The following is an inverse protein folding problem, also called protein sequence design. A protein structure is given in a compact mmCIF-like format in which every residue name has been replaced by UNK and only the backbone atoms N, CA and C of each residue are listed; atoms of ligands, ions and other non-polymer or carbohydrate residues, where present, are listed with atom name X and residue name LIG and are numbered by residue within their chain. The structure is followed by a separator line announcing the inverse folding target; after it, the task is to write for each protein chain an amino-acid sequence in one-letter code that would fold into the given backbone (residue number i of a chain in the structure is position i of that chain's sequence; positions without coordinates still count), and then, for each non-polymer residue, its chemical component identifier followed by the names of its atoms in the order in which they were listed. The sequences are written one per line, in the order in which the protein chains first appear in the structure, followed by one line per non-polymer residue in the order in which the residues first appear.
data_IF_877026748287
#
_entry.id   IF_877026748287
#
_cell.length_a   1.000
_cell.length_b   1.000
_cell.length_c   1.000
_cell.angle_alpha   90.00
_cell.angle_beta   90.00
_cell.angle_gamma   90.00
#
_symmetry.space_group_name_H-M   'P 1'
#
loop_
_entity.id
_entity.type
_entity.pdbx_description
1 polymer ?
#
# COMPACT_ATOMS: atom_id res chain seq x y z
N UNK A 1 -54.20 -18.90 -11.96
CA UNK A 1 -53.19 -17.99 -12.14
C UNK A 1 -52.84 -17.11 -10.85
N UNK A 2 -51.65 -17.82 -10.65
CA UNK A 2 -51.14 -17.48 -8.86
C UNK A 2 -50.69 -16.66 -8.97
N UNK A 3 -50.84 -15.96 -8.08
CA UNK A 3 -50.53 -14.47 -7.36
C UNK A 3 -49.05 -14.55 -7.19
N UNK A 4 -48.19 -15.51 -7.31
CA UNK A 4 -46.67 -15.63 -6.11
C UNK A 4 -45.57 -15.52 -7.45
N UNK A 5 -45.68 -15.25 -8.74
CA UNK A 5 -44.80 -15.52 -10.16
C UNK A 5 -44.38 -13.32 -9.69
N UNK A 6 -44.64 -12.48 -8.83
CA UNK A 6 -43.64 -11.40 -8.48
C UNK A 6 -42.43 -11.21 -7.58
N UNK A 7 -41.45 -12.32 -7.06
CA UNK A 7 -40.18 -12.70 -6.57
C UNK A 7 -39.51 -13.03 -7.96
N UNK A 8 -39.38 -11.76 -9.01
CA UNK A 8 -38.03 -11.85 -9.75
C UNK A 8 -36.95 -11.90 -8.75
N UNK A 9 -36.14 -13.26 -8.39
CA UNK A 9 -35.24 -13.77 -8.06
C UNK A 9 -34.36 -11.88 -8.90
N UNK A 10 -34.03 -11.63 -8.21
CA UNK A 10 -32.60 -10.79 -8.15
C UNK A 10 -31.60 -11.34 -8.53
N UNK A 11 -31.30 -11.54 -9.61
CA UNK A 11 -29.74 -11.71 -9.62
C UNK A 11 -28.90 -11.06 -8.42
N UNK A 12 -28.61 -11.78 -7.56
CA UNK A 12 -27.24 -11.61 -7.13
C UNK A 12 -26.01 -11.50 -7.40
N UNK A 13 -25.53 -10.48 -8.44
CA UNK A 13 -24.45 -10.47 -9.26
C UNK A 13 -23.41 -11.05 -7.86
N UNK A 14 -23.07 -12.40 -7.71
CA UNK A 14 -21.94 -12.78 -6.55
C UNK A 14 -20.74 -11.87 -7.27
N UNK A 15 -21.00 -10.76 -6.85
CA UNK A 15 -19.37 -10.15 -6.52
C UNK A 15 -18.19 -10.59 -6.37
N UNK A 16 -18.36 -11.80 -5.89
CA UNK A 16 -17.00 -12.36 -5.64
C UNK A 16 -16.67 -13.66 -6.57
N UNK A 17 -15.36 -13.18 -7.20
CA UNK A 17 -14.99 -14.13 -8.35
C UNK A 17 -14.90 -15.69 -7.50
N UNK A 18 -15.66 -16.44 -8.20
CA UNK A 18 -15.37 -17.62 -8.18
C UNK A 18 -14.06 -18.12 -7.80
N UNK A 19 -13.84 -18.44 -6.78
CA UNK A 19 -12.24 -19.04 -6.13
C UNK A 19 -12.01 -19.80 -6.69
N UNK A 20 -10.77 -20.05 -7.25
CA UNK A 20 -10.30 -21.03 -8.67
C UNK A 20 -10.17 -22.22 -7.67
N UNK A 21 -9.79 -23.13 -8.01
CA UNK A 21 -9.89 -24.21 -6.77
C UNK A 21 -8.15 -24.45 -6.65
N UNK A 22 -7.23 -23.53 -7.58
CA UNK A 22 -5.99 -23.66 -7.07
C UNK A 22 -5.61 -22.46 -5.58
N UNK A 23 -6.59 -21.96 -4.71
CA UNK A 23 -6.82 -20.76 -3.73
C UNK A 23 -6.47 -22.04 -2.54
N UNK A 24 -6.06 -22.96 -2.52
CA UNK A 24 -5.60 -23.67 -1.17
C UNK A 24 -4.93 -23.04 0.13
N UNK A 25 -4.50 -22.31 -0.71
CA UNK A 25 -3.15 -20.97 -0.21
C UNK A 25 -3.92 -20.55 0.71
N UNK A 26 -5.32 -19.48 0.21
CA UNK A 26 -6.11 -19.11 1.02
C UNK A 26 -7.26 -19.13 1.65
N UNK A 27 -6.94 -20.99 1.49
CA UNK A 27 -7.90 -21.52 3.07
C UNK A 27 -7.54 -21.56 4.03
N UNK A 28 -6.02 -22.02 3.29
CA UNK A 28 -4.86 -22.53 4.87
C UNK A 28 -4.41 -21.15 5.79
N UNK A 29 -4.42 -20.24 4.83
CA UNK A 29 -3.82 -18.87 5.77
C UNK A 29 -4.72 -17.78 6.22
N UNK A 30 -6.30 -18.20 5.78
CA UNK A 30 -7.29 -17.38 5.88
C UNK A 30 -8.35 -17.08 5.49
N UNK A 31 -9.13 -16.21 5.22
CA UNK A 31 -10.16 -15.91 4.48
C UNK A 31 -9.40 -14.29 3.72
N UNK A 32 -10.03 -14.37 2.10
CA UNK A 32 -10.07 -13.12 1.77
C UNK A 32 -10.80 -12.16 2.20
N UNK A 33 -10.66 -11.20 2.63
CA UNK A 33 -11.22 -9.91 2.79
C UNK A 33 -11.30 -9.03 1.60
N UNK A 34 -12.53 -8.89 0.87
CA UNK A 34 -12.70 -7.33 0.13
C UNK A 34 -12.76 -6.37 0.76
N UNK A 35 -12.39 -4.98 0.34
CA UNK A 35 -12.81 -3.83 0.96
C UNK A 35 -14.34 -3.63 0.38
N UNK A 36 -14.83 -3.05 1.36
CA UNK A 36 -16.11 -2.82 1.19
C UNK A 36 -16.40 -1.56 -0.40
N UNK A 37 -17.49 -1.38 -0.73
CA UNK A 37 -17.50 -0.16 -1.70
C UNK A 37 -16.48 -0.70 -2.64
N UNK A 38 -16.71 -0.75 -3.78
CA UNK A 38 -16.89 -0.75 -5.14
C UNK A 38 -15.14 0.06 -5.61
N UNK A 39 -13.98 -0.50 -5.30
CA UNK A 39 -12.79 -0.01 -5.23
C UNK A 39 -12.72 0.45 -6.90
N UNK A 40 -12.83 -0.21 -7.95
CA UNK A 40 -12.86 0.19 -9.01
C UNK A 40 -13.48 1.05 -9.62
N UNK A 41 -14.97 1.14 -8.56
CA UNK A 41 -15.54 2.56 -9.21
C UNK A 41 -15.06 4.04 -8.63
N UNK A 42 -14.03 3.63 -7.57
CA UNK A 42 -13.59 4.57 -7.00
C UNK A 42 -12.44 5.37 -8.00
N UNK A 43 -11.58 3.91 -8.99
CA UNK A 43 -10.99 4.08 -10.08
C UNK A 43 -11.72 4.63 -11.27
N UNK A 44 -12.49 4.25 -11.86
CA UNK A 44 -13.10 4.71 -12.82
C UNK A 44 -14.50 5.81 -13.25
N UNK A 45 -15.03 5.86 -12.34
CA UNK A 45 -16.16 6.88 -11.83
C UNK A 45 -15.04 7.83 -11.40
N UNK A 46 -14.65 7.81 -9.82
CA UNK A 46 -13.93 8.79 -9.21
C UNK A 46 -12.86 9.42 -9.92
N UNK A 47 -11.59 8.66 -10.43
CA UNK A 47 -10.69 9.27 -10.88
C UNK A 47 -10.54 9.23 -12.55
N UNK A 48 -10.95 8.25 -13.08
CA UNK A 48 -10.75 8.62 -14.76
C UNK A 48 -11.77 9.16 -15.07
N UNK A 49 -13.51 8.86 -14.69
CA UNK A 49 -14.11 9.88 -15.38
C UNK A 49 -14.62 11.47 -15.00
N UNK A 50 -13.67 11.77 -13.63
CA UNK A 50 -14.04 12.90 -13.24
C UNK A 50 -12.40 13.95 -13.23
N UNK A 51 -12.47 15.01 -14.15
CA UNK A 51 -11.34 16.02 -14.10
C UNK A 51 -11.02 16.85 -13.29
N UNK A 52 -12.16 17.12 -12.33
CA UNK A 52 -11.71 17.55 -11.05
C UNK A 52 -10.58 16.64 -10.23
N UNK A 53 -11.11 15.71 -9.80
CA UNK A 53 -10.58 14.80 -9.24
C UNK A 53 -9.04 14.40 -9.66
N UNK A 54 -9.33 14.29 -10.41
CA UNK A 54 -8.25 13.94 -11.61
C UNK A 54 -7.10 15.37 -11.23
N UNK A 55 -7.41 16.36 -11.48
CA UNK A 55 -6.68 17.35 -11.03
C UNK A 55 -5.90 17.70 -10.47
N UNK A 56 -7.13 17.37 -9.41
CA UNK A 56 -6.44 17.54 -7.66
C UNK A 56 -5.23 16.70 -7.00
N UNK A 57 -5.65 14.87 -7.42
CA UNK A 57 -4.71 13.95 -7.53
C UNK A 57 -3.30 14.20 -8.14
N UNK A 58 -3.79 14.77 -9.20
CA UNK A 58 -2.46 14.63 -10.14
C UNK A 58 -1.49 16.18 -9.60
N UNK A 59 -1.83 16.97 -9.34
CA UNK A 59 -1.27 18.13 -8.70
C UNK A 59 -0.29 17.62 -7.35
N UNK A 60 -1.16 16.49 -6.72
CA UNK A 60 -0.83 16.78 -5.73
C UNK A 60 0.59 15.40 -6.02
N UNK A 61 0.19 13.90 -6.81
CA UNK A 61 1.15 13.48 -7.14
C UNK A 61 2.76 14.27 -7.87
N UNK A 62 2.18 15.17 -8.63
CA UNK A 62 3.11 15.71 -9.23
C UNK A 62 4.45 16.69 -8.03
N UNK A 63 3.70 17.16 -7.09
CA UNK A 63 4.34 17.64 -6.23
C UNK A 63 5.53 16.49 -5.00
N UNK A 64 4.32 15.43 -4.82
CA UNK A 64 5.62 14.85 -4.28
C UNK A 64 6.67 13.80 -5.03
N UNK A 65 6.28 13.38 -6.06
CA UNK A 65 7.34 13.24 -7.13
C UNK A 65 8.43 13.88 -7.18
N UNK A 66 8.70 14.98 -7.32
CA UNK A 66 9.77 16.19 -7.27
C UNK A 66 10.36 16.03 -5.78
N UNK A 67 9.96 15.24 -4.73
CA UNK A 67 11.05 15.63 -3.45
C UNK A 67 12.07 14.33 -3.41
N UNK A 68 13.20 15.48 -2.98
CA UNK A 68 14.23 14.64 -2.98
C UNK A 68 14.18 13.87 -1.76
N UNK A 69 14.45 12.20 -2.52
CA UNK A 69 14.45 10.96 -1.00
C UNK A 69 16.02 11.09 -0.93
N UNK A 70 16.39 11.09 0.23
CA UNK A 70 17.51 10.38 0.94
C UNK A 70 17.24 9.73 1.89
N UNK A 71 18.43 8.24 2.14
CA UNK A 71 18.40 7.65 3.14
C UNK A 71 19.79 8.09 4.34
N UNK A 72 19.13 8.04 5.37
CA UNK A 72 20.09 9.08 6.46
C UNK A 72 20.55 7.57 7.76
N UNK A 73 21.46 7.32 7.91
CA UNK A 73 21.45 6.41 8.79
C UNK A 73 21.88 7.54 10.30
N UNK A 74 20.94 6.74 11.33
CA UNK A 74 20.89 7.26 12.85
C UNK A 74 22.49 7.05 13.22
N UNK A 75 23.08 8.45 14.04
CA UNK A 75 24.68 8.08 14.32
C UNK A 75 24.09 8.34 15.60
N UNK A 76 23.40 9.79 16.55
CA UNK A 76 22.72 9.97 17.95
C UNK A 76 21.71 9.68 18.51
N UNK A 77 20.89 8.87 19.13
CA UNK A 77 19.77 8.35 18.92
C UNK A 77 19.15 9.30 19.98
N UNK A 78 19.76 10.04 20.90
CA UNK A 78 19.37 11.39 21.41
C UNK A 78 18.89 12.41 21.31
N UNK A 79 20.17 13.01 19.66
CA UNK A 79 19.79 14.48 18.90
C UNK A 79 18.28 13.82 18.20
N UNK A 80 18.46 12.39 17.76
CA UNK A 80 17.40 11.91 16.39
C UNK A 80 15.78 12.19 17.78
N UNK A 81 15.49 11.79 18.75
CA UNK A 81 14.70 11.81 19.30
C UNK A 81 14.32 13.48 20.05
N UNK A 82 15.25 14.15 20.13
CA UNK A 82 14.91 15.47 20.04
C UNK A 82 14.73 16.03 19.05
N UNK A 83 15.19 15.81 18.10
CA UNK A 83 15.01 15.93 16.47
C UNK A 83 13.30 16.29 16.17
N UNK A 84 12.96 14.86 16.37
CA UNK A 84 11.77 14.43 15.96
C UNK A 84 10.71 15.31 17.09
N UNK A 85 11.04 15.54 18.12
CA UNK A 85 9.94 16.13 19.13
C UNK A 85 10.26 17.69 18.51
N UNK A 86 11.20 18.58 18.90
CA UNK A 86 10.83 19.28 18.05
C UNK A 86 10.31 19.46 17.26
N UNK A 87 10.23 18.80 15.55
CA UNK A 87 9.94 18.92 14.54
C UNK A 87 8.10 19.13 14.18
N UNK A 88 7.75 18.17 15.54
CA UNK A 88 6.20 18.03 16.01
C UNK A 88 5.73 19.40 16.27
N UNK A 89 6.79 20.46 16.96
CA UNK A 89 6.04 21.53 17.31
C UNK A 89 5.81 22.53 16.34
N UNK A 90 4.56 23.33 16.36
CA UNK A 90 4.42 24.31 16.07
C UNK A 90 5.30 26.06 15.71
N UNK A 91 5.78 26.06 16.77
CA UNK A 91 6.93 27.23 16.68
C UNK A 91 8.15 26.61 16.60
N UNK A 92 8.93 26.04 15.53
CA UNK A 92 10.12 25.62 15.32
C UNK A 92 11.32 26.45 14.87
N UNK A 93 12.01 26.59 15.60
CA UNK A 93 13.24 26.72 15.58
C UNK A 93 14.46 26.73 14.45
N UNK A 94 14.18 26.90 13.27
CA UNK A 94 14.82 26.07 11.93
C UNK A 94 16.18 25.58 11.84
N UNK A 95 17.10 26.79 12.94
CA UNK A 95 18.67 26.85 13.31
C UNK A 95 18.83 25.49 14.02
N UNK A 96 18.01 25.25 15.01
CA UNK A 96 18.31 24.07 16.25
C UNK A 96 17.96 23.09 15.40
N UNK A 97 16.73 22.90 14.58
CA UNK A 97 16.28 21.86 14.17
C UNK A 97 17.37 21.38 12.64
N UNK A 98 18.08 22.28 12.22
CA UNK A 98 18.96 22.07 11.31
C UNK A 98 20.47 21.10 12.18
N UNK A 99 20.47 21.70 13.16
CA UNK A 99 21.89 21.45 13.66
C UNK A 99 21.37 19.87 14.39
N UNK A 100 20.35 19.92 15.04
CA UNK A 100 20.20 18.83 15.42
C UNK A 100 20.06 17.64 14.29
N UNK A 101 19.71 17.29 13.28
CA UNK A 101 19.41 16.96 12.05
C UNK A 101 21.14 16.59 11.71
N UNK A 102 21.85 17.65 11.64
CA UNK A 102 23.56 17.17 11.22
C UNK A 102 23.63 16.60 12.54
N UNK A 103 23.95 16.23 13.84
CA UNK A 103 24.13 15.56 14.84
C UNK A 103 23.29 14.36 15.06
N UNK A 104 21.98 14.11 14.45
CA UNK A 104 21.58 12.78 14.89
C UNK A 104 21.78 12.00 13.39
N UNK A 105 21.33 12.54 11.85
CA UNK A 105 21.61 11.66 11.28
C UNK A 105 22.95 11.87 10.39
N UNK A 106 23.34 11.12 9.80
CA UNK A 106 24.15 10.65 8.60
C UNK A 106 23.99 10.27 7.09
N UNK A 107 24.58 11.14 5.56
CA UNK A 107 23.92 10.18 4.66
C UNK A 107 23.96 9.09 4.22
N UNK A 108 23.65 8.11 4.54
CA UNK A 108 23.71 6.27 4.15
C UNK A 108 24.18 6.55 2.38
N UNK A 109 25.35 6.08 2.30
CA UNK A 109 25.48 5.87 0.93
C UNK A 109 26.86 4.92 1.41
N UNK A 110 26.46 3.92 2.10
CA UNK A 110 27.25 2.33 2.11
C UNK A 110 26.87 1.46 1.72
N UNK A 111 25.65 1.67 1.20
CA UNK A 111 24.86 0.16 0.22
C UNK A 111 24.73 0.86 -1.07
N UNK A 112 25.25 0.75 -2.23
CA UNK A 112 25.33 0.34 -3.56
C UNK A 112 24.36 0.05 -4.41
N UNK A 113 23.52 -1.19 -3.48
CA UNK A 113 22.77 -1.65 -4.42
C UNK A 113 21.48 -0.91 -3.69
N UNK A 114 20.85 -0.91 -2.34
CA UNK A 114 20.01 0.27 -1.72
C UNK A 114 19.96 1.52 -2.60
N UNK A 115 20.63 1.71 -3.25
CA UNK A 115 20.71 3.63 -3.60
C UNK A 115 20.20 3.27 -5.29
N UNK A 116 20.81 2.45 -5.61
CA UNK A 116 20.22 1.84 -7.21
C UNK A 116 18.93 1.26 -6.93
N UNK A 117 18.09 0.87 -6.19
CA UNK A 117 17.20 0.02 -5.86
C UNK A 117 16.30 1.48 -5.88
N UNK A 118 16.48 2.29 -5.16
CA UNK A 118 16.04 3.53 -4.96
C UNK A 118 15.68 4.77 -6.14
N UNK A 119 16.96 4.71 -6.77
CA UNK A 119 16.97 5.30 -8.07
C UNK A 119 16.09 4.33 -9.24
N UNK A 120 16.00 3.45 -9.46
CA UNK A 120 15.53 2.63 -10.85
C UNK A 120 14.82 1.38 -9.63
N UNK A 121 13.40 1.47 -9.27
CA UNK A 121 13.20 0.62 -8.75
C UNK A 121 12.68 -0.68 -9.29
N UNK A 122 12.52 -0.38 -10.52
CA UNK A 122 12.27 -1.88 -11.80
C UNK A 122 13.26 -1.26 -13.21
N UNK A 123 12.43 -2.14 -13.83
CA UNK A 123 13.16 -1.76 -15.69
C UNK A 123 12.31 -1.02 -15.86
N UNK A 124 11.39 -0.65 -15.65
CA UNK A 124 10.10 0.67 -16.09
C UNK A 124 9.86 1.46 -15.60
N UNK A 125 10.44 1.63 -14.35
CA UNK A 125 9.98 2.79 -13.56
C UNK A 125 11.43 3.41 -13.01
N UNK A 126 11.69 4.91 -12.79
CA UNK A 126 11.76 5.43 -12.08
C UNK A 126 11.51 5.55 -10.60
N UNK A 127 11.93 6.03 -9.25
CA UNK A 127 11.79 6.33 -8.44
C UNK A 127 10.84 7.57 -8.04
N UNK A 128 10.57 8.42 -9.14
CA UNK A 128 9.49 9.39 -8.81
C UNK A 128 8.29 8.73 -9.91
N UNK A 129 7.74 8.03 -10.57
CA UNK A 129 7.38 7.05 -11.02
C UNK A 129 6.32 6.19 -9.64
N UNK A 130 7.53 5.01 -9.37
CA UNK A 130 7.12 4.23 -8.19
C UNK A 130 6.15 5.16 -7.00
N UNK A 131 6.40 7.05 -6.78
CA UNK A 131 6.27 7.91 -5.74
C UNK A 131 4.56 8.05 -6.81
N UNK A 132 4.76 8.52 -8.31
CA UNK A 132 3.26 9.07 -8.34
C UNK A 132 2.12 7.77 -8.08
N UNK A 133 2.74 6.68 -8.45
CA UNK A 133 1.76 5.68 -8.73
C UNK A 133 1.68 5.20 -6.91
N UNK A 134 2.44 5.27 -6.12
CA UNK A 134 2.25 5.13 -4.50
C UNK A 134 0.99 5.63 -4.13
N UNK A 135 1.53 7.33 -4.40
CA UNK A 135 0.61 8.13 -3.84
C UNK A 135 -0.59 8.30 -4.38
N UNK A 136 -0.94 7.88 -6.11
CA UNK A 136 -1.71 8.07 -6.62
C UNK A 136 -3.15 6.77 -5.65
N UNK A 137 -2.73 5.52 -5.98
CA UNK A 137 -3.70 4.75 -5.45
C UNK A 137 -3.88 4.77 -3.84
N UNK A 138 -3.19 5.50 -3.34
CA UNK A 138 -3.26 5.33 -2.05
C UNK A 138 -4.33 6.84 -1.62
N UNK A 139 -4.31 7.94 -2.20
CA UNK A 139 -5.02 8.55 -2.52
C UNK A 139 -6.49 8.27 -2.91
N UNK A 140 -6.79 7.69 -4.45
CA UNK A 140 -7.89 7.04 -5.11
C UNK A 140 -8.78 6.16 -4.02
N UNK A 141 -7.69 5.01 -3.80
CA UNK A 141 -8.41 4.31 -2.49
C UNK A 141 -8.06 3.64 -1.72
N UNK A 142 -7.34 4.99 -0.38
CA UNK A 142 -7.25 4.81 0.52
C UNK A 142 -6.28 4.23 1.00
N UNK A 143 -5.82 3.44 0.35
CA UNK A 143 -4.57 1.70 0.37
C UNK A 143 -3.65 1.94 -0.96
N UNK A 144 -2.30 1.74 -0.66
CA UNK A 144 -1.29 1.41 -1.57
C UNK A 144 -0.36 0.38 -1.63
N UNK A 145 -0.41 -0.79 -2.42
CA UNK A 145 0.82 -2.06 -2.32
C UNK A 145 1.53 -1.90 -3.18
N UNK A 146 2.89 -1.87 -2.26
CA UNK A 146 4.22 -1.72 -3.27
C UNK A 146 5.07 -3.80 -3.01
N UNK A 147 4.80 -4.10 -4.06
CA UNK A 147 5.36 -5.30 -3.89
C UNK A 147 6.83 -5.68 -4.42
N UNK A 148 7.61 -6.19 -3.48
CA UNK A 148 9.21 -6.37 -3.38
C UNK A 148 9.47 -7.86 -3.87
N UNK A 149 10.63 -7.75 -5.40
CA UNK A 149 10.16 -8.77 -5.90
C UNK A 149 11.72 -9.85 -4.78
N UNK A 150 11.66 -10.17 -3.61
CA UNK A 150 12.77 -11.65 -3.20
C UNK A 150 13.78 -11.87 -3.79
N UNK A 151 15.39 -11.84 -3.31
CA UNK A 151 15.99 -12.76 -4.04
C UNK A 151 15.83 -13.98 -3.26
N UNK A 152 15.73 -14.94 -3.84
CA UNK A 152 15.23 -16.54 -3.67
C UNK A 152 16.95 -17.25 -3.23
N UNK A 153 17.78 -16.80 -3.41
CA UNK A 153 19.09 -17.72 -2.54
C UNK A 153 20.18 -16.56 -2.43
N UNK A 154 21.38 -16.96 -1.92
CA UNK A 154 22.76 -15.97 -1.58
C UNK A 154 22.96 -15.42 -0.41
N UNK A 155 23.48 -14.60 -0.36
CA UNK A 155 23.95 -13.78 1.07
C UNK A 155 23.07 -12.65 1.29
N UNK A 156 22.04 -12.24 -0.14
CA UNK A 156 21.24 -11.11 -0.08
C UNK A 156 19.67 -11.63 0.21
N UNK A 157 19.58 -13.04 0.19
CA UNK A 157 18.25 -13.81 0.38
C UNK A 157 17.20 -12.75 1.02
N UNK A 158 16.06 -12.89 0.75
CA UNK A 158 14.87 -12.17 1.30
C UNK A 158 15.09 -10.71 1.48
N UNK A 159 15.76 -9.95 0.52
CA UNK A 159 15.98 -8.63 0.47
C UNK A 159 15.22 -8.60 -0.85
N UNK A 160 14.74 -7.03 -1.55
CA UNK A 160 14.09 -6.83 -2.35
C UNK A 160 15.09 -6.18 -3.23
N UNK A 161 14.91 -6.69 -4.97
CA UNK A 161 16.00 -6.43 -6.24
C UNK A 161 14.92 -5.61 -6.55
N UNK A 162 13.71 -5.76 -6.81
CA UNK A 162 12.96 -4.75 -7.52
C UNK A 162 11.68 -4.60 -7.30
N UNK A 163 11.00 -3.30 -6.64
CA UNK A 163 9.85 -2.89 -5.89
C UNK A 163 8.80 -2.29 -7.16
N UNK A 164 7.53 -2.77 -6.95
CA UNK A 164 6.14 -2.55 -8.04
C UNK A 164 5.46 -1.82 -7.50
N UNK A 165 4.61 -1.09 -7.65
CA UNK A 165 3.64 -0.48 -6.94
C UNK A 165 2.36 -1.46 -7.82
N UNK A 166 1.20 -2.32 -6.72
CA UNK A 166 0.41 -3.01 -7.09
C UNK A 166 -0.76 -1.86 -7.87
N UNK A 167 -1.82 -2.44 -8.70
CA UNK A 167 -2.75 -1.66 -8.69
C UNK A 167 -4.13 -2.07 -7.39
N UNK A 168 -3.88 -1.14 -6.44
CA UNK A 168 -4.86 -1.00 -5.27
C UNK A 168 -6.39 -1.57 -5.55
N UNK A 169 -7.01 -1.35 -6.48
CA UNK A 169 -8.56 -1.67 -7.09
C UNK A 169 -8.82 -3.26 -7.29
N UNK A 170 -7.29 -3.98 -7.45
CA UNK A 170 -7.72 -5.52 -7.89
C UNK A 170 -6.78 -6.37 -6.75
N UNK A 171 -6.38 -5.78 -5.78
CA UNK A 171 -5.65 -5.90 -4.31
C UNK A 171 -7.02 -6.61 -3.04
N UNK A 172 -6.29 -7.77 -3.29
CA UNK A 172 -7.13 -8.06 -1.67
C UNK A 172 -6.63 -9.03 -0.70
N UNK A 173 -6.71 -8.71 0.80
CA UNK A 173 -6.03 -8.99 2.27
C UNK A 173 -6.74 -10.21 2.61
N UNK A 174 -5.59 -11.01 3.00
CA UNK A 174 -6.19 -12.40 3.64
C UNK A 174 -6.17 -12.49 4.75
N UNK A 175 -7.05 -12.16 5.63
CA UNK A 175 -7.42 -11.65 6.84
C UNK A 175 -7.17 -12.96 7.56
N UNK A 176 -6.27 -13.59 8.67
CA UNK A 176 -6.54 -14.60 10.18
C UNK A 176 -7.39 -13.98 10.86
N UNK A 177 -8.93 -14.69 11.24
CA UNK A 177 -9.89 -14.16 11.71
C UNK A 177 -9.79 -15.32 13.29
N UNK A 178 -8.83 -15.66 12.86
CA UNK A 178 -8.84 -17.05 14.18
C UNK A 178 -8.19 -16.41 15.50
N UNK A 179 -7.47 -14.68 15.45
CA UNK A 179 -6.77 -14.12 16.42
C UNK A 179 -7.27 -13.23 16.47
N UNK A 180 -7.48 -12.17 17.71
CA UNK A 180 -7.73 -11.34 17.84
C UNK A 180 -6.38 -10.21 18.27
N UNK A 181 -6.81 -8.94 17.70
CA UNK A 181 -7.39 -8.57 16.45
C UNK A 181 -6.72 -9.44 15.66
N UNK A 182 -7.79 -9.14 14.40
CA UNK A 182 -7.52 -9.68 12.86
C UNK A 182 -6.51 -9.34 12.36
N UNK A 183 -5.27 -10.21 12.09
CA UNK A 183 -4.20 -10.41 11.34
C UNK A 183 -4.28 -10.36 10.05
N UNK A 184 -3.19 -9.80 9.33
CA UNK A 184 -2.58 -9.94 7.69
C UNK A 184 -2.03 -11.68 7.67
N UNK A 185 -2.58 -12.13 6.81
CA UNK A 185 -2.07 -13.51 6.72
C UNK A 185 -1.47 -13.62 5.24
N UNK A 186 -1.62 -12.86 4.18
CA UNK A 186 -1.30 -12.44 2.62
C UNK A 186 -2.00 -11.81 2.36
N UNK A 187 -1.65 -11.72 1.00
CA UNK A 187 -2.41 -11.08 -0.14
C UNK A 187 -2.38 -11.59 -1.41
N UNK A 188 -3.60 -11.04 -2.09
CA UNK A 188 -4.05 -11.46 -3.29
C UNK A 188 -4.37 -10.29 -4.47
N UNK A 189 -4.16 -10.36 -5.74
CA UNK A 189 -3.91 -9.95 -6.82
C UNK A 189 -5.06 -10.40 -7.68
N UNK A 190 -6.11 -9.84 -7.74
CA UNK A 190 -6.78 -10.32 -9.38
C UNK A 190 -6.76 -9.27 -10.34
N UNK A 191 -6.10 -9.81 -11.31
CA UNK A 191 -5.75 -8.95 -12.66
C UNK A 191 -5.66 -9.97 -13.68
N UNK A 192 -6.88 -10.82 -14.24
CA UNK A 192 -6.59 -11.67 -15.50
C UNK A 192 -5.83 -12.95 -15.05
N UNK A 193 -5.65 -13.41 -13.74
CA UNK A 193 -5.27 -14.45 -13.56
C UNK A 193 -5.13 -13.78 -12.03
N UNK A 194 -5.25 -15.14 -10.80
CA UNK A 194 -5.02 -14.40 -9.64
C UNK A 194 -3.25 -14.80 -9.58
N UNK A 195 -2.35 -14.04 -8.25
CA UNK A 195 -1.15 -13.81 -7.95
C UNK A 195 -1.82 -13.60 -6.28
N UNK A 196 -0.93 -14.64 -5.77
CA UNK A 196 -0.84 -14.86 -4.23
C UNK A 196 0.73 -14.09 -3.80
N UNK A 197 0.45 -13.56 -3.07
CA UNK A 197 1.71 -12.74 -2.17
C UNK A 197 1.99 -13.01 -0.50
N UNK A 198 3.07 -12.97 -0.29
CA UNK A 198 3.72 -13.13 1.35
C UNK A 198 3.25 -11.43 1.93
N UNK A 199 3.18 -11.92 3.73
CA UNK A 199 3.31 -10.66 3.93
C UNK A 199 4.39 -9.96 4.04
N UNK A 200 5.70 -10.76 4.05
CA UNK A 200 6.56 -10.19 3.42
C UNK A 200 7.36 -9.72 1.92
N UNK A 201 6.55 -9.48 1.48
CA UNK A 201 6.52 -9.45 0.00
C UNK A 201 5.61 -8.18 -0.59
N UNK A 202 4.82 -7.94 0.57
CA UNK A 202 3.95 -6.56 -0.02
C UNK A 202 3.96 -5.41 1.22
N UNK A 203 4.76 -4.37 0.84
CA UNK A 203 4.92 -3.18 1.84
C UNK A 203 2.83 -2.45 1.53
N UNK A 204 1.87 -2.75 2.64
CA UNK A 204 0.94 -2.03 2.62
C UNK A 204 0.47 -0.57 3.19
N UNK A 205 0.83 0.48 2.50
CA UNK A 205 0.72 1.64 2.91
C UNK A 205 -0.90 2.26 2.91
N UNK A 206 -1.65 2.44 4.00
CA UNK A 206 -2.94 2.59 4.18
C UNK A 206 -3.52 4.05 4.79
N UNK A 207 -4.69 4.29 4.72
CA UNK A 207 -5.25 5.45 6.02
C UNK A 207 -5.38 4.92 6.63
N UNK A 208 -5.71 5.69 8.13
CA UNK A 208 -6.32 5.42 9.20
C UNK A 208 -8.29 4.64 8.75
N UNK A 209 -8.30 3.66 9.11
CA UNK A 209 -10.07 3.22 9.30
C UNK A 209 -10.45 2.68 10.51
N UNK A 210 -11.38 3.99 10.94
CA UNK A 210 -11.83 3.57 12.23
C UNK A 210 -12.98 2.05 12.46
N UNK A 211 -12.93 1.99 11.03
CA UNK A 211 -14.36 0.94 10.84
C UNK A 211 -14.11 -1.03 11.33
N UNK A 212 -14.45 -0.90 12.51
CA UNK A 212 -14.05 -2.82 12.87
C UNK A 212 -14.64 -3.92 12.28
N UNK A 213 -14.50 -4.75 11.84
CA UNK A 213 -15.57 -5.70 10.96
C UNK A 213 -14.80 -7.26 11.52
N UNK A 214 -15.64 -8.16 11.93
CA UNK A 214 -15.65 -9.14 11.64
C UNK A 214 -14.57 -10.20 11.18
N UNK A 215 -14.71 -9.50 9.90
CA UNK A 215 -14.27 -9.89 8.42
C UNK A 215 -12.98 -9.19 8.37
N UNK A 216 -12.37 -8.41 9.22
CA UNK A 216 -11.23 -7.94 8.94
C UNK A 216 -10.95 -6.28 8.07
N UNK A 217 -11.97 -5.79 7.97
CA UNK A 217 -12.39 -4.35 7.54
C UNK A 217 -11.35 -3.36 7.63
N UNK A 218 -10.91 -3.04 9.13
CA UNK A 218 -10.08 -2.17 9.81
C UNK A 218 -8.37 -2.71 8.98
N UNK A 219 -8.25 -3.90 8.07
CA UNK A 219 -7.00 -4.01 7.87
C UNK A 219 -6.76 -2.98 6.38
N UNK A 220 -7.72 -2.47 5.94
CA UNK A 220 -8.14 -1.81 4.99
C UNK A 220 -7.64 -0.37 5.46
N UNK A 221 -7.40 0.73 4.63
CA UNK A 221 -7.61 2.01 4.57
C UNK A 221 -9.09 2.40 4.31
N UNK A 222 -9.49 3.53 4.71
CA UNK A 222 -10.15 4.21 4.53
C UNK A 222 -10.03 5.12 2.97
N UNK A 223 -10.83 4.80 1.72
CA UNK A 223 -11.39 5.92 0.79
C UNK A 223 -11.75 6.98 1.48
#
# INVERSE_FOLDING_TARGET
MGLFDFFTKKKINTLFPTIPMNSQIAIERGIVTWQGADQRSFVDDGYVANDIVYSIIKLITDKAKIAPFHVYKVVDEKAAKKYKSLAAQKDINLKELEQLHKKAYELYTGDQRLNELLKYPNEEDCWSDLVEQWCGFKLITGNSFIYGKLIEAGNNQGKPFELFALPSQYMAIIANINVFPPTRAGYQLYYGQMWSFDTKEILHDKYFNPQWGVTGGQLYGQS
#
